data_IF_408605798652
#
_entry.id   IF_408605798652
#
_cell.length_a   1.000
_cell.length_b   1.000
_cell.length_c   1.000
_cell.angle_alpha   90.00
_cell.angle_beta   90.00
_cell.angle_gamma   90.00
#
_symmetry.space_group_name_H-M   'P 1'
#
loop_
_entity.id
_entity.type
_entity.pdbx_description
1 polymer ?
#
# COMPACT_ATOMS: atom_id res chain seq x y z
N UNK A 1 30.40 -5.41 -29.64
CA UNK A 1 30.00 -5.83 -28.88
C UNK A 1 29.66 -5.76 -27.57
N UNK A 2 30.58 -4.87 -27.20
CA UNK A 2 30.64 -3.96 -25.71
C UNK A 2 29.57 -3.10 -25.31
N UNK A 3 29.07 -2.30 -26.22
CA UNK A 3 28.01 -0.89 -25.73
C UNK A 3 26.75 -1.69 -25.68
N UNK A 4 26.14 -2.81 -26.10
CA UNK A 4 25.00 -3.81 -26.02
C UNK A 4 25.04 -4.33 -25.02
N UNK A 5 25.74 -4.59 -24.42
CA UNK A 5 26.11 -5.48 -22.97
C UNK A 5 25.96 -4.27 -21.95
N UNK A 6 26.52 -3.04 -22.16
CA UNK A 6 26.70 -1.61 -21.22
C UNK A 6 24.88 -1.31 -21.58
N UNK A 7 24.24 -0.81 -22.65
CA UNK A 7 23.02 -0.85 -22.59
C UNK A 7 21.90 -1.89 -21.68
N UNK A 8 22.36 -3.08 -22.06
CA UNK A 8 21.34 -3.83 -21.43
C UNK A 8 21.41 -3.95 -19.91
N UNK A 9 22.56 -3.45 -19.18
CA UNK A 9 23.07 -3.27 -17.18
C UNK A 9 22.02 -2.13 -17.31
N UNK A 10 22.36 -1.11 -18.17
CA UNK A 10 21.30 0.10 -17.66
C UNK A 10 20.52 0.23 -17.63
N UNK A 11 19.47 -0.45 -18.55
CA UNK A 11 17.87 -0.77 -18.31
C UNK A 11 17.63 -1.66 -17.53
N UNK A 12 18.43 -2.72 -17.07
CA UNK A 12 18.20 -3.44 -15.58
C UNK A 12 18.23 -2.61 -14.61
N UNK A 13 19.72 -1.63 -14.19
CA UNK A 13 19.38 -1.16 -13.62
C UNK A 13 18.44 0.31 -13.16
N UNK A 14 17.71 0.62 -14.17
CA UNK A 14 17.10 1.37 -13.83
C UNK A 14 15.49 0.72 -13.95
N UNK A 15 15.50 -0.40 -14.16
CA UNK A 15 13.70 -1.20 -13.87
C UNK A 15 14.05 -1.32 -12.04
N UNK A 16 15.15 -1.55 -12.08
CA UNK A 16 15.36 -2.40 -10.23
C UNK A 16 15.24 -1.02 -9.69
N UNK A 17 15.32 0.28 -9.69
CA UNK A 17 15.35 1.41 -9.14
C UNK A 17 13.63 1.76 -9.08
N UNK A 18 12.92 1.04 -9.67
CA UNK A 18 11.57 1.66 -10.06
C UNK A 18 10.88 0.87 -9.19
N UNK A 19 11.46 -0.02 -9.04
CA UNK A 19 10.18 -1.44 -8.12
C UNK A 19 10.95 -0.75 -6.49
N UNK A 20 11.85 -0.31 -6.18
CA UNK A 20 12.01 -0.42 -4.83
C UNK A 20 11.42 1.06 -4.34
N UNK A 21 10.96 2.06 -5.23
CA UNK A 21 10.01 3.32 -4.56
C UNK A 21 8.49 2.76 -4.12
N UNK A 22 8.35 1.68 -4.26
CA UNK A 22 6.79 1.31 -3.62
C UNK A 22 6.61 1.28 -2.46
N UNK A 23 6.81 2.30 -1.35
CA UNK A 23 6.86 2.89 -0.19
C UNK A 23 5.39 1.43 -0.01
N UNK A 24 5.37 -0.32 0.76
CA UNK A 24 4.63 -0.99 1.23
C UNK A 24 3.40 -0.45 1.56
N UNK A 25 2.08 0.02 1.10
CA UNK A 25 0.99 0.19 1.56
C UNK A 25 0.60 -0.69 2.56
N UNK A 26 1.00 -1.62 2.61
CA UNK A 26 0.74 -2.76 3.55
C UNK A 26 0.79 -2.39 5.57
N UNK A 27 -0.28 -2.45 6.18
CA UNK A 27 0.04 -1.94 7.51
C UNK A 27 -0.28 -3.20 8.41
N UNK A 28 0.28 -3.66 9.85
CA UNK A 28 -0.02 -4.93 10.62
C UNK A 28 -0.85 -3.94 11.72
N UNK A 29 -1.67 -4.91 12.24
CA UNK A 29 -2.25 -4.21 13.50
C UNK A 29 -1.90 -4.76 14.41
N UNK A 30 -2.27 -4.27 15.77
CA UNK A 30 -1.67 -5.21 16.96
C UNK A 30 -1.98 -6.56 16.96
N UNK A 31 -3.52 -6.94 16.24
CA UNK A 31 -4.46 -7.98 16.54
C UNK A 31 -3.65 -8.76 15.47
N UNK A 32 -2.34 -8.41 14.54
CA UNK A 32 -1.72 -9.34 13.34
C UNK A 32 -2.33 -9.30 11.96
N UNK A 33 -3.20 -8.73 11.86
CA UNK A 33 -4.42 -7.92 10.79
C UNK A 33 -3.24 -7.56 10.05
N UNK A 34 -3.50 -7.97 8.32
CA UNK A 34 -3.12 -6.88 7.64
C UNK A 34 -3.66 -6.17 6.84
N UNK A 35 -3.40 -5.00 6.53
CA UNK A 35 -4.70 -3.86 5.91
C UNK A 35 -3.62 -2.92 5.20
N UNK A 36 -4.44 -3.17 3.50
CA UNK A 36 -3.42 -2.13 2.60
C UNK A 36 -4.23 -0.62 3.17
N UNK A 37 -3.32 0.76 3.03
CA UNK A 37 -3.76 1.58 3.53
C UNK A 37 -3.17 2.43 2.09
N UNK A 38 -3.65 2.86 1.73
CA UNK A 38 -3.53 4.05 0.20
C UNK A 38 -4.25 5.60 0.95
N UNK A 39 -3.22 6.35 1.30
CA UNK A 39 -3.44 7.47 1.57
C UNK A 39 -3.40 8.69 0.58
N UNK A 40 -3.03 8.21 -1.14
CA UNK A 40 -2.93 9.12 -2.08
C UNK A 40 -4.32 8.87 -3.04
N UNK A 41 -5.36 10.12 -3.03
CA UNK A 41 -6.36 9.86 -3.52
C UNK A 41 -6.82 9.37 -5.24
N UNK A 42 -5.88 8.39 -5.74
CA UNK A 42 -5.72 7.67 -6.58
C UNK A 42 -7.18 7.44 -7.30
N UNK A 43 -8.02 7.24 -6.51
CA UNK A 43 -9.53 6.78 -7.07
C UNK A 43 -11.06 6.90 -6.00
N UNK A 44 -11.96 7.11 -7.08
CA UNK A 44 -13.01 7.35 -6.25
C UNK A 44 -13.67 5.50 -5.31
N UNK A 45 -14.87 6.00 -5.20
CA UNK A 45 -15.64 5.16 -4.15
C UNK A 45 -15.54 3.62 -5.49
N UNK A 46 -16.00 3.51 -6.46
CA UNK A 46 -16.62 3.13 -7.50
C UNK A 46 -15.37 2.34 -7.95
N UNK A 47 -14.22 3.11 -8.09
CA UNK A 47 -12.82 2.92 -9.01
C UNK A 47 -11.93 1.59 -7.77
N UNK A 48 -12.33 2.05 -6.53
CA UNK A 48 -11.23 1.90 -5.35
C UNK A 48 -12.15 0.01 -5.35
N UNK A 49 -13.28 -0.05 -5.18
CA UNK A 49 -14.23 -0.66 -5.04
C UNK A 49 -13.87 -2.14 -6.31
N UNK A 50 -13.65 -1.59 -7.15
CA UNK A 50 -13.43 -2.49 -8.81
C UNK A 50 -12.56 -2.98 -8.96
N UNK A 51 -11.19 -1.84 -8.46
CA UNK A 51 -9.74 -2.57 -8.27
C UNK A 51 -9.25 -3.14 -7.49
N UNK A 52 -9.92 -3.78 -6.38
CA UNK A 52 -9.92 -4.72 -5.10
C UNK A 52 -10.68 -5.67 -5.19
N UNK A 53 -11.73 -5.87 -6.30
CA UNK A 53 -12.60 -7.22 -6.17
C UNK A 53 -11.38 -7.85 -7.00
N UNK A 54 -10.98 -7.21 -8.21
CA UNK A 54 -10.17 -7.71 -9.29
C UNK A 54 -8.80 -8.00 -8.66
N UNK A 55 -8.53 -8.04 -7.46
CA UNK A 55 -7.06 -8.73 -7.00
C UNK A 55 -7.60 -9.31 -5.79
N UNK A 56 -8.43 -10.23 -5.69
CA UNK A 56 -8.87 -10.97 -4.13
C UNK A 56 -8.67 -10.31 -2.96
N UNK A 57 -9.03 -9.23 -3.30
CA UNK A 57 -9.24 -8.58 -2.17
C UNK A 57 -10.66 -7.59 -1.80
N UNK A 58 -10.63 -7.41 -0.78
CA UNK A 58 -12.29 -6.26 -0.62
C UNK A 58 -12.15 -5.04 0.31
N UNK A 59 -13.29 -4.09 -0.37
CA UNK A 59 -12.98 -3.13 0.39
C UNK A 59 -13.18 -3.06 1.84
N UNK A 60 -12.37 -2.39 3.37
CA UNK A 60 -12.38 -2.65 4.45
C UNK A 60 -13.77 -2.34 5.15
N UNK A 61 -14.24 -3.22 5.96
CA UNK A 61 -15.58 -3.44 6.37
C UNK A 61 -15.72 -3.63 8.06
N UNK A 62 -16.24 -2.19 8.35
CA UNK A 62 -16.18 -2.16 9.96
C UNK A 62 -17.48 -2.85 10.16
N UNK A 63 -17.60 -3.92 10.63
CA UNK A 63 -18.78 -5.18 11.37
C UNK A 63 -19.10 -5.18 12.62
N UNK A 64 -17.92 -4.82 13.47
CA UNK A 64 -17.67 -4.96 15.38
C UNK A 64 -17.07 -3.74 15.32
N UNK A 65 -17.66 -3.98 16.95
CA UNK A 65 -16.61 -2.68 17.48
C UNK A 65 -15.39 -2.68 17.96
N UNK A 66 -14.49 -4.75 17.76
CA UNK A 66 -13.62 -4.88 17.81
C UNK A 66 -12.57 -4.08 16.86
N UNK A 67 -13.10 -4.25 15.90
CA UNK A 67 -12.90 -3.97 14.12
C UNK A 67 -12.28 -2.46 14.50
N UNK A 68 -13.70 -1.44 14.84
CA UNK A 68 -13.33 0.12 15.05
C UNK A 68 -12.49 0.39 15.75
N UNK A 69 -11.83 -0.19 16.99
CA UNK A 69 -11.33 -0.05 17.81
C UNK A 69 -9.86 -0.62 17.25
N UNK A 70 -9.40 -1.16 16.56
CA UNK A 70 -8.21 -2.43 15.87
C UNK A 70 -7.92 -1.10 14.81
N UNK A 71 -8.41 -0.22 14.04
CA UNK A 71 -8.55 0.15 12.74
C UNK A 71 -8.34 1.71 13.09
N UNK A 72 -8.77 2.33 14.19
CA UNK A 72 -8.76 3.46 14.40
C UNK A 72 -7.37 3.70 15.34
N UNK A 73 -6.73 2.75 16.39
CA UNK A 73 -5.25 2.73 16.81
C UNK A 73 -4.77 2.52 15.64
N UNK A 74 -4.57 1.82 14.70
CA UNK A 74 -4.01 1.51 13.45
C UNK A 74 -3.49 3.06 12.75
N UNK A 75 -4.32 3.20 12.55
CA UNK A 75 -4.45 4.61 11.75
C UNK A 75 -4.10 5.65 12.77
N UNK A 76 -4.30 5.76 13.88
CA UNK A 76 -3.94 7.11 14.85
C UNK A 76 -1.89 6.78 15.28
N UNK A 77 -1.95 5.48 14.98
CA UNK A 77 -0.52 5.01 15.32
C UNK A 77 0.55 5.45 14.14
N UNK A 78 -0.49 5.18 12.67
CA UNK A 78 0.80 5.31 11.54
C UNK A 78 0.46 6.51 10.70
N UNK A 79 -0.45 7.42 11.07
CA UNK A 79 -1.34 8.41 10.50
C UNK A 79 -1.52 10.14 11.46
N UNK A 80 -1.43 9.37 12.54
CA UNK A 80 -1.89 10.73 13.92
C UNK A 80 -0.64 11.40 13.91
N UNK A 81 -1.25 12.78 13.73
CA UNK A 81 -0.31 14.09 13.81
C UNK A 81 0.25 13.96 15.21
N UNK A 82 1.63 13.90 14.96
CA UNK A 82 1.74 14.66 16.53
C UNK A 82 2.20 15.88 16.55
N UNK A 83 1.29 16.37 17.02
CA UNK A 83 1.13 18.13 17.67
C UNK A 83 2.80 17.87 18.74
N UNK A 84 3.42 18.64 18.44
CA UNK A 84 4.75 19.35 18.81
C UNK A 84 4.27 20.96 19.05
#
# INVERSE_FOLDING_TARGET
MGAIKGFLVILITLQCTAIIHCKSAFYKSEANNTYLIESEYKYDWFQAWATRSRNNMTLFTIASSEKSVEISKLIKTKFGRRWN
#
